data_IF_840400944080
#
_entry.id   IF_840400944080
#
_cell.length_a   1.000
_cell.length_b   1.000
_cell.length_c   1.000
_cell.angle_alpha   90.00
_cell.angle_beta   90.00
_cell.angle_gamma   90.00
#
_symmetry.space_group_name_H-M   'P 1'
#
loop_
_entity.id
_entity.type
_entity.pdbx_description
1 polymer ?
#
# COMPACT_ATOMS: atom_id res chain seq x y z
N UNK A 1 -12.03 -26.60 -54.79
CA UNK A 1 -10.94 -26.36 -56.15
C UNK A 1 -10.62 -25.09 -55.66
N UNK A 2 -9.18 -24.74 -55.95
CA UNK A 2 -8.25 -23.17 -55.66
C UNK A 2 -8.61 -22.44 -54.92
N UNK A 3 -7.81 -21.55 -54.46
CA UNK A 3 -6.20 -21.74 -54.23
C UNK A 3 -5.61 -20.61 -54.18
N UNK A 4 -4.63 -20.41 -53.35
CA UNK A 4 -3.33 -19.75 -53.26
C UNK A 4 -3.58 -17.97 -53.10
N UNK A 5 -2.92 -17.24 -51.96
CA UNK A 5 -1.67 -16.82 -52.43
C UNK A 5 -1.55 -16.83 -50.31
N UNK A 6 0.31 -16.84 -50.52
CA UNK A 6 1.55 -16.64 -49.21
C UNK A 6 2.07 -15.34 -49.91
N UNK A 7 1.86 -14.68 -48.25
CA UNK A 7 3.41 -13.57 -48.56
C UNK A 7 3.51 -12.88 -47.43
N UNK A 8 4.94 -13.97 -47.72
CA UNK A 8 6.06 -14.02 -46.52
C UNK A 8 7.13 -12.66 -46.48
N UNK A 9 7.09 -11.65 -45.64
CA UNK A 9 7.81 -10.77 -45.63
C UNK A 9 9.13 -10.81 -44.49
N UNK A 10 10.19 -11.41 -44.64
CA UNK A 10 11.15 -11.61 -43.65
C UNK A 10 12.21 -10.16 -43.77
N UNK A 11 12.34 -9.12 -43.09
CA UNK A 11 13.68 -8.72 -43.29
C UNK A 11 13.99 -8.31 -41.54
N UNK A 12 16.10 -8.28 -41.61
CA UNK A 12 16.76 -8.82 -40.96
C UNK A 12 17.00 -7.28 -40.67
N UNK A 13 17.54 -7.22 -39.06
CA UNK A 13 18.59 -6.87 -38.75
C UNK A 13 19.86 -6.09 -39.14
N UNK A 14 20.71 -4.94 -38.62
CA UNK A 14 21.93 -4.81 -38.86
C UNK A 14 22.59 -5.24 -37.69
N UNK A 15 23.69 -5.33 -37.09
CA UNK A 15 24.68 -5.62 -36.69
C UNK A 15 25.91 -4.87 -36.68
N UNK A 16 26.46 -4.16 -35.52
CA UNK A 16 28.45 -3.90 -35.62
C UNK A 16 28.37 -1.68 -35.60
N UNK A 17 28.84 -1.50 -35.47
CA UNK A 17 30.45 -1.58 -34.80
C UNK A 17 30.52 -1.01 -33.48
N UNK A 18 31.95 -1.04 -32.77
CA UNK A 18 32.24 -0.58 -31.42
C UNK A 18 33.24 0.71 -31.70
N UNK A 19 32.82 1.36 -30.69
CA UNK A 19 33.90 2.39 -30.09
C UNK A 19 34.35 2.56 -29.01
N UNK A 20 35.73 1.94 -28.73
CA UNK A 20 36.45 2.09 -27.28
C UNK A 20 37.29 3.39 -27.27
N UNK A 21 37.25 3.90 -26.22
CA UNK A 21 37.86 4.96 -25.70
C UNK A 21 38.13 4.76 -24.50
N UNK A 22 39.38 4.40 -24.02
CA UNK A 22 39.84 4.37 -22.32
C UNK A 22 41.42 5.72 -23.48
N UNK A 23 42.02 6.22 -22.59
CA UNK A 23 42.44 6.16 -20.54
C UNK A 23 42.50 7.84 -20.67
N UNK A 24 42.84 7.86 -19.01
CA UNK A 24 43.94 8.22 -18.38
C UNK A 24 43.71 8.93 -17.15
N UNK A 25 44.78 8.45 -16.69
CA UNK A 25 45.07 8.07 -14.90
C UNK A 25 45.79 9.54 -14.33
N UNK A 26 45.10 9.75 -12.64
CA UNK A 26 46.39 9.85 -11.57
C UNK A 26 45.99 9.67 -10.44
N UNK A 27 46.25 8.62 -9.84
CA UNK A 27 46.59 8.22 -8.76
C UNK A 27 47.96 9.02 -8.21
N UNK A 28 47.58 9.63 -6.75
CA UNK A 28 49.20 10.43 -5.88
C UNK A 28 48.57 9.63 -4.82
N UNK A 29 49.40 8.16 -4.72
CA UNK A 29 49.55 7.55 -3.22
C UNK A 29 51.66 8.64 -2.44
N UNK A 30 51.31 9.23 -1.77
CA UNK A 30 52.34 9.19 -1.03
C UNK A 30 52.76 9.30 0.33
N UNK A 31 53.23 7.36 0.94
CA UNK A 31 53.96 7.50 1.69
C UNK A 31 55.40 7.93 1.89
N UNK A 32 55.54 8.14 3.44
CA UNK A 32 56.33 8.46 3.64
C UNK A 32 56.21 9.24 5.16
N UNK A 33 56.83 8.85 6.46
CA UNK A 33 58.08 8.04 6.87
C UNK A 33 57.91 8.36 8.36
N UNK A 34 58.21 6.51 8.75
CA UNK A 34 58.68 6.37 10.34
C UNK A 34 58.91 7.33 11.44
N UNK A 35 58.60 7.03 12.63
CA UNK A 35 59.19 7.34 13.36
C UNK A 35 58.98 6.87 14.91
N UNK A 36 59.58 5.69 15.43
CA UNK A 36 59.71 5.66 16.92
C UNK A 36 60.10 6.68 17.82
N UNK A 37 58.98 6.23 18.76
CA UNK A 37 59.38 7.11 19.80
C UNK A 37 58.32 6.45 21.47
N UNK A 38 59.34 6.25 22.42
CA UNK A 38 58.85 5.20 23.60
C UNK A 38 58.35 6.09 24.10
N UNK A 39 56.90 4.88 25.11
CA UNK A 39 56.33 5.47 26.37
C UNK A 39 56.84 6.39 27.38
N UNK A 40 55.92 7.17 27.65
CA UNK A 40 55.60 7.53 29.23
C UNK A 40 54.31 7.60 29.52
N UNK A 41 54.11 7.25 31.06
CA UNK A 41 52.70 7.40 32.07
C UNK A 41 52.43 8.41 32.56
N UNK A 42 51.00 8.79 32.22
CA UNK A 42 50.78 10.04 33.25
C UNK A 42 49.08 9.68 33.15
N UNK A 43 48.40 9.22 34.49
CA UNK A 43 47.34 9.54 34.52
C UNK A 43 46.57 10.68 34.67
N UNK A 44 45.98 11.55 34.00
CA UNK A 44 45.32 12.65 34.59
C UNK A 44 43.91 12.40 34.35
N UNK A 45 43.61 13.19 35.39
CA UNK A 45 41.84 12.48 35.76
C UNK A 45 41.58 14.23 35.27
N UNK A 46 40.90 14.46 34.69
CA UNK A 46 40.03 15.58 34.11
C UNK A 46 38.51 15.20 33.83
N UNK A 47 37.38 16.16 34.48
CA UNK A 47 36.29 16.45 33.90
C UNK A 47 34.88 15.67 33.83
N UNK A 48 33.95 15.42 34.96
CA UNK A 48 33.24 15.12 34.38
C UNK A 48 31.86 15.55 33.18
N UNK A 49 31.78 15.16 32.38
CA UNK A 49 31.10 15.80 31.65
C UNK A 49 29.38 15.88 31.77
N UNK A 50 28.68 16.92 31.88
CA UNK A 50 27.50 17.30 31.86
C UNK A 50 26.53 16.12 31.08
N UNK A 51 26.04 15.94 32.35
CA UNK A 51 25.11 14.83 31.90
C UNK A 51 24.13 15.52 30.76
N UNK A 52 23.83 14.82 29.42
CA UNK A 52 23.05 14.61 28.20
C UNK A 52 21.42 15.26 29.11
N UNK A 53 21.01 16.04 29.23
CA UNK A 53 19.58 16.46 29.74
C UNK A 53 18.63 15.24 29.23
N UNK A 54 18.37 14.55 29.87
CA UNK A 54 17.31 13.71 29.38
C UNK A 54 15.90 14.77 28.96
N UNK A 55 15.90 14.44 27.76
CA UNK A 55 14.61 15.11 27.18
C UNK A 55 13.22 14.56 28.02
N UNK A 56 12.70 15.24 28.35
CA UNK A 56 11.45 14.61 29.31
C UNK A 56 10.56 14.16 28.46
N UNK A 57 10.37 12.57 28.70
CA UNK A 57 9.36 12.45 27.68
C UNK A 57 7.95 12.55 28.05
N UNK A 58 7.30 13.44 27.61
CA UNK A 58 6.19 14.33 28.08
C UNK A 58 5.03 12.86 27.60
N UNK A 59 4.33 12.45 28.71
CA UNK A 59 3.41 11.70 28.46
C UNK A 59 2.64 11.72 27.33
N UNK A 60 2.01 10.40 26.71
CA UNK A 60 1.05 10.33 25.51
C UNK A 60 -0.22 11.16 25.97
N UNK A 61 -0.48 12.03 25.07
CA UNK A 61 -2.12 12.87 25.19
C UNK A 61 -3.50 12.29 25.05
N UNK A 62 -4.79 13.12 25.50
CA UNK A 62 -6.02 11.64 24.55
C UNK A 62 -6.02 12.97 22.87
N UNK A 63 -6.21 12.26 22.47
CA UNK A 63 -6.53 12.64 20.90
C UNK A 63 -7.75 13.40 20.55
N UNK A 64 -8.06 14.84 20.32
CA UNK A 64 -9.00 15.75 20.55
C UNK A 64 -8.71 16.18 19.54
N UNK A 65 -9.89 16.49 18.83
CA UNK A 65 -10.19 17.88 16.99
C UNK A 65 -10.13 19.19 18.28
N UNK A 66 -9.63 20.02 17.00
CA UNK A 66 -9.88 21.49 17.37
C UNK A 66 -10.58 22.43 16.87
N UNK A 67 -11.39 21.88 15.82
CA UNK A 67 -12.79 22.68 14.99
C UNK A 67 -13.67 22.01 15.60
N UNK A 68 -15.06 22.32 15.19
CA UNK A 68 -16.12 21.30 15.28
C UNK A 68 -16.27 20.43 13.96
N UNK A 69 -17.29 19.59 14.21
CA UNK A 69 -17.39 18.67 13.39
C UNK A 69 -17.67 18.92 11.84
N UNK A 70 -17.48 18.79 10.84
CA UNK A 70 -17.02 19.02 9.71
C UNK A 70 -19.10 18.55 9.40
N UNK A 71 -19.46 19.72 8.44
CA UNK A 71 -21.51 19.14 8.03
C UNK A 71 -21.12 17.83 7.25
N UNK A 72 -20.15 17.26 6.40
CA UNK A 72 -20.16 16.32 6.21
C UNK A 72 -20.25 14.70 6.77
N UNK A 73 -19.82 15.38 8.03
CA UNK A 73 -19.66 13.83 8.61
C UNK A 73 -19.53 14.39 10.43
N UNK A 74 -21.40 14.88 10.52
CA UNK A 74 -21.53 14.90 11.89
C UNK A 74 -21.40 13.89 12.95
N UNK A 75 -21.29 12.85 12.73
CA UNK A 75 -20.90 11.58 13.55
C UNK A 75 -19.30 10.63 13.81
N UNK A 76 -18.44 11.57 13.17
CA UNK A 76 -16.73 11.26 12.68
C UNK A 76 -16.41 11.11 14.40
N UNK A 77 -15.60 10.86 14.22
CA UNK A 77 -15.25 10.34 15.87
C UNK A 77 -13.83 10.90 15.82
N UNK A 78 -13.52 11.48 17.10
CA UNK A 78 -12.74 12.27 17.63
C UNK A 78 -11.51 12.16 17.04
N UNK A 79 -10.92 11.21 17.08
CA UNK A 79 -9.74 10.43 16.87
C UNK A 79 -9.00 10.85 14.97
N UNK A 80 -10.22 10.27 14.19
CA UNK A 80 -10.56 10.46 13.08
C UNK A 80 -10.28 11.89 12.54
N UNK A 81 -11.50 12.47 13.32
CA UNK A 81 -11.11 13.84 13.01
C UNK A 81 -9.86 14.86 13.20
N UNK A 82 -9.47 14.53 14.07
CA UNK A 82 -8.03 15.27 14.67
C UNK A 82 -6.68 14.84 13.44
N UNK A 83 -7.05 13.72 12.73
CA UNK A 83 -5.94 13.18 11.21
C UNK A 83 -6.55 14.07 9.90
N UNK A 84 -8.28 14.13 9.95
CA UNK A 84 -8.30 15.27 9.08
C UNK A 84 -7.56 16.55 9.30
N UNK A 85 -8.20 16.84 10.35
CA UNK A 85 -7.70 18.19 10.72
C UNK A 85 -5.87 18.31 10.16
N UNK A 86 -4.97 17.71 10.88
CA UNK A 86 -3.61 17.54 10.54
C UNK A 86 -3.55 17.62 8.87
N UNK A 87 -4.28 16.73 8.60
CA UNK A 87 -3.62 16.49 6.87
C UNK A 87 -4.43 17.98 6.11
N UNK A 88 -5.56 18.38 6.65
CA UNK A 88 -6.08 19.46 6.04
C UNK A 88 -4.49 21.03 6.20
N UNK A 89 -4.00 20.90 7.07
CA UNK A 89 -3.33 21.83 7.87
C UNK A 89 -2.12 21.62 7.44
N UNK A 90 -1.52 20.13 6.89
CA UNK A 90 -0.67 19.79 5.59
C UNK A 90 -0.50 20.43 4.50
N UNK A 91 -1.87 20.05 4.31
CA UNK A 91 -2.10 20.52 2.74
C UNK A 91 -2.34 22.16 2.34
N UNK A 92 -1.88 22.94 3.41
CA UNK A 92 -1.82 24.51 2.98
C UNK A 92 -3.48 25.06 3.50
N UNK A 93 -4.36 24.28 4.20
CA UNK A 93 -5.55 24.57 5.34
C UNK A 93 -6.04 25.41 4.04
N UNK A 94 -7.21 26.18 4.29
CA UNK A 94 -8.13 26.91 3.34
C UNK A 94 -7.59 27.03 1.90
N UNK A 95 -6.44 28.06 1.49
CA UNK A 95 -6.28 27.91 0.31
C UNK A 95 -5.40 26.55 0.09
N UNK A 96 -5.77 25.17 0.31
CA UNK A 96 -5.22 23.89 -0.22
C UNK A 96 -6.14 24.15 -2.22
N UNK A 97 -5.15 23.65 -2.38
CA UNK A 97 -5.30 23.45 -4.11
C UNK A 97 -5.87 21.98 -3.78
N UNK A 98 -7.65 21.68 -4.26
CA UNK A 98 -8.49 20.34 -4.11
C UNK A 98 -7.17 19.42 -4.92
N UNK A 99 -6.95 18.58 -4.55
CA UNK A 99 -6.37 17.08 -5.41
C UNK A 99 -6.60 17.07 -6.72
N UNK A 100 -8.34 17.12 -6.96
CA UNK A 100 -9.25 17.14 -7.88
C UNK A 100 -8.23 17.94 -8.90
N UNK A 101 -7.78 18.81 -9.00
CA UNK A 101 -7.32 20.18 -9.91
C UNK A 101 -5.61 20.20 -9.56
N UNK A 102 -5.23 18.53 -9.07
CA UNK A 102 -3.71 18.69 -9.22
C UNK A 102 -3.00 17.50 -10.56
N UNK A 103 -2.19 17.99 -10.67
CA UNK A 103 -1.66 16.65 -12.10
C UNK A 103 -0.75 15.77 -11.11
N UNK A 104 -0.93 14.55 -11.51
CA UNK A 104 -0.49 13.56 -11.42
C UNK A 104 0.74 13.64 -9.71
N UNK A 105 1.90 14.78 -10.54
CA UNK A 105 3.33 15.31 -10.19
C UNK A 105 2.82 15.99 -8.94
N UNK A 106 2.09 17.07 -9.08
CA UNK A 106 1.91 17.62 -7.55
C UNK A 106 0.93 16.64 -6.59
N UNK A 107 -0.02 15.65 -6.76
CA UNK A 107 -0.39 15.13 -6.01
C UNK A 107 -0.17 13.51 -5.40
N UNK A 108 1.61 13.32 -5.76
CA UNK A 108 2.51 12.10 -5.53
C UNK A 108 3.21 13.03 -4.80
N UNK A 109 3.37 14.20 -4.42
CA UNK A 109 4.08 15.54 -4.24
C UNK A 109 3.34 16.32 -2.15
N UNK A 110 1.87 15.60 -2.76
CA UNK A 110 0.75 16.21 -1.77
C UNK A 110 1.28 15.45 -0.03
N UNK A 111 0.88 16.08 0.71
CA UNK A 111 0.08 15.26 2.06
C UNK A 111 -0.33 14.09 2.20
N UNK A 112 -0.14 12.72 2.42
CA UNK A 112 -0.46 11.59 2.63
C UNK A 112 -1.72 11.50 4.07
N UNK A 113 -2.53 10.43 4.35
CA UNK A 113 -3.25 10.25 5.54
C UNK A 113 -2.06 10.03 6.19
N UNK A 114 -1.13 8.98 5.63
CA UNK A 114 0.24 8.70 6.92
C UNK A 114 0.84 9.46 7.41
N UNK A 115 0.95 10.80 6.72
CA UNK A 115 1.83 11.66 7.32
C UNK A 115 0.42 12.62 8.02
N UNK A 116 -0.38 12.85 8.08
CA UNK A 116 -1.48 13.13 8.78
C UNK A 116 -1.28 12.46 9.75
N UNK A 117 -1.36 11.06 10.02
CA UNK A 117 -1.19 10.36 11.14
C UNK A 117 -0.39 10.59 11.85
N UNK A 118 1.36 10.45 11.36
CA UNK A 118 2.27 11.16 12.08
C UNK A 118 2.43 12.19 12.59
N UNK A 119 1.58 13.35 12.26
CA UNK A 119 1.73 14.72 12.55
C UNK A 119 0.84 14.45 13.97
N UNK A 120 -0.12 14.02 13.98
CA UNK A 120 -1.34 14.09 15.06
C UNK A 120 -0.54 13.46 15.87
N UNK A 121 0.13 11.89 15.76
CA UNK A 121 0.68 11.41 17.01
C UNK A 121 1.87 12.55 17.29
N UNK A 122 2.90 12.91 16.94
CA UNK A 122 3.59 14.17 17.28
C UNK A 122 2.75 15.35 17.98
N UNK A 123 1.98 15.60 17.54
CA UNK A 123 1.08 16.92 18.57
C UNK A 123 0.62 15.91 19.77
N UNK A 124 0.48 14.76 19.81
CA UNK A 124 -0.34 14.35 21.04
C UNK A 124 0.61 13.38 21.73
N UNK A 125 2.10 13.29 21.77
CA UNK A 125 2.96 13.03 22.33
C UNK A 125 2.91 11.55 22.02
N UNK A 126 2.12 10.42 20.95
CA UNK A 126 1.93 8.95 20.79
C UNK A 126 2.85 8.65 20.35
N UNK A 127 3.87 7.88 21.02
CA UNK A 127 5.09 6.81 20.78
C UNK A 127 5.03 6.55 19.05
N UNK A 128 6.37 6.41 18.51
CA UNK A 128 6.18 6.13 17.15
C UNK A 128 6.63 4.20 17.50
N UNK A 129 5.47 3.17 16.96
CA UNK A 129 5.66 2.01 17.48
C UNK A 129 6.97 1.69 16.81
N UNK A 130 7.48 0.29 17.66
CA UNK A 130 8.91 0.15 17.30
C UNK A 130 9.02 -0.90 15.63
N UNK A 131 9.95 -0.81 15.18
CA UNK A 131 10.49 -1.97 14.10
C UNK A 131 10.12 -3.14 14.44
N UNK A 132 9.00 -4.01 13.98
CA UNK A 132 9.04 -5.11 14.32
C UNK A 132 8.81 -6.27 13.06
N UNK A 133 9.62 -5.68 11.86
CA UNK A 133 10.09 -6.38 11.08
C UNK A 133 11.15 -6.16 10.18
N UNK A 134 11.85 -7.18 9.79
CA UNK A 134 12.83 -6.56 8.76
C UNK A 134 12.72 -6.26 7.62
N UNK A 135 13.49 -5.23 6.85
CA UNK A 135 12.87 -5.03 5.54
C UNK A 135 14.33 -5.65 4.38
N UNK A 136 13.61 -6.04 3.00
CA UNK A 136 14.41 -6.15 2.26
C UNK A 136 13.42 -6.41 0.51
N UNK A 137 14.69 -5.03 -0.13
CA UNK A 137 13.86 -4.83 -1.38
C UNK A 137 14.85 -5.84 -2.29
N UNK A 138 13.53 -6.45 -3.78
CA UNK A 138 13.71 -6.95 -4.67
C UNK A 138 13.13 -6.48 -5.80
N UNK A 139 13.73 -6.62 -6.84
CA UNK A 139 13.04 -6.88 -7.89
C UNK A 139 12.51 -7.97 -8.70
N UNK A 140 11.47 -8.33 -8.91
CA UNK A 140 10.12 -9.41 -8.62
C UNK A 140 9.80 -9.47 -10.43
N UNK A 141 10.08 -8.43 -11.15
CA UNK A 141 9.62 -8.59 -12.60
C UNK A 141 10.44 -7.16 -13.81
N UNK A 142 10.22 -7.08 -14.79
CA UNK A 142 10.68 -5.64 -14.99
C UNK A 142 9.95 -4.94 -15.17
N UNK A 143 10.94 -3.83 -14.30
CA UNK A 143 9.97 -2.03 -13.43
C UNK A 143 8.93 -2.54 -12.26
N UNK A 144 8.92 -3.90 -11.77
CA UNK A 144 8.28 -4.32 -10.84
C UNK A 144 9.32 -4.78 -9.27
N UNK A 145 9.23 -3.58 -8.33
CA UNK A 145 10.16 -3.80 -7.02
C UNK A 145 8.97 -4.14 -5.34
N UNK A 146 9.39 -4.82 -4.99
CA UNK A 146 8.83 -5.44 -3.74
C UNK A 146 9.78 -4.68 -2.57
N UNK A 147 9.25 -4.53 -1.30
CA UNK A 147 9.91 -4.63 -0.29
C UNK A 147 9.25 -5.93 0.79
N UNK A 148 10.19 -6.36 0.98
CA UNK A 148 9.54 -8.05 2.08
C UNK A 148 9.66 -7.54 3.24
N UNK A 149 9.01 -7.85 4.37
CA UNK A 149 8.84 -7.60 5.66
C UNK A 149 8.73 -8.80 6.14
N UNK A 150 9.62 -9.26 6.71
CA UNK A 150 10.09 -10.71 7.85
C UNK A 150 9.87 -10.42 9.33
N UNK A 151 9.12 -11.09 9.82
CA UNK A 151 8.68 -10.76 11.30
C UNK A 151 9.75 -10.71 11.88
N UNK A 152 10.02 -10.66 13.11
CA UNK A 152 11.08 -11.06 13.97
C UNK A 152 11.04 -11.85 14.86
N UNK A 153 9.75 -12.63 14.80
CA UNK A 153 9.38 -13.76 16.09
C UNK A 153 8.51 -14.85 15.04
N UNK A 154 8.65 -15.47 16.12
CA UNK A 154 8.52 -17.18 14.98
C UNK A 154 9.12 -17.84 14.28
N UNK A 155 9.18 -19.38 13.75
CA UNK A 155 9.70 -19.97 13.22
C UNK A 155 9.48 -20.08 11.42
N UNK A 156 10.43 -20.37 10.80
CA UNK A 156 10.04 -20.29 9.54
C UNK A 156 10.15 -21.84 9.20
N UNK A 157 9.20 -22.08 8.09
CA UNK A 157 8.80 -21.20 7.00
C UNK A 157 7.62 -20.55 7.67
N UNK A 158 7.47 -19.53 7.22
CA UNK A 158 6.37 -17.92 7.12
C UNK A 158 5.17 -18.34 6.29
N UNK A 159 3.76 -18.01 6.90
CA UNK A 159 2.92 -17.78 5.98
C UNK A 159 3.08 -16.66 5.10
N UNK A 160 2.77 -16.43 4.19
CA UNK A 160 3.20 -15.05 3.21
C UNK A 160 2.16 -14.05 2.50
N UNK A 161 1.76 -13.24 2.96
CA UNK A 161 1.15 -11.97 2.42
C UNK A 161 1.20 -11.70 1.38
N UNK A 162 1.17 -11.13 0.12
CA UNK A 162 1.21 -10.71 -0.96
C UNK A 162 0.16 -9.00 -0.95
N UNK A 163 0.78 -7.53 -0.72
CA UNK A 163 0.06 -6.38 -0.51
C UNK A 163 0.06 -5.61 -1.43
N UNK A 164 -0.54 -4.91 -1.62
CA UNK A 164 -0.89 -3.90 -2.66
C UNK A 164 -1.51 -2.54 -1.79
N UNK A 165 -0.94 -1.54 -1.93
CA UNK A 165 -1.09 -0.08 -1.71
C UNK A 165 -1.97 0.43 -2.28
N UNK A 166 -2.85 1.30 -1.59
CA UNK A 166 -4.06 1.79 -2.55
C UNK A 166 -3.03 3.11 -3.22
N UNK A 167 -4.09 4.28 -3.29
CA UNK A 167 -3.80 5.96 -4.08
C UNK A 167 -3.74 5.60 -5.40
N UNK A 168 -5.50 5.07 -5.55
CA UNK A 168 -6.05 5.31 -6.69
C UNK A 168 -5.27 4.43 -8.60
N UNK A 169 -4.39 4.08 -8.28
CA UNK A 169 -3.25 3.39 -8.92
C UNK A 169 -2.33 4.25 -9.77
N UNK A 170 -2.39 5.99 -9.27
CA UNK A 170 -1.95 7.06 -9.51
C UNK A 170 -0.68 7.28 -8.61
N UNK A 171 -1.63 7.61 -7.09
CA UNK A 171 -0.49 7.98 -6.21
C UNK A 171 -0.39 7.15 -5.38
N UNK A 172 0.61 7.37 -4.10
CA UNK A 172 1.40 6.78 -2.99
C UNK A 172 2.23 5.84 -3.70
N UNK A 173 3.13 4.65 -2.13
CA UNK A 173 4.07 4.11 -2.60
C UNK A 173 4.28 3.24 -1.35
N UNK A 174 5.23 2.66 -1.35
CA UNK A 174 5.57 1.47 -0.08
C UNK A 174 5.51 2.01 1.02
N UNK A 175 6.26 3.61 1.20
CA UNK A 175 6.35 4.21 2.49
C UNK A 175 4.89 4.84 2.68
N UNK A 176 4.00 4.85 1.86
CA UNK A 176 3.00 5.76 2.39
C UNK A 176 1.74 4.29 3.29
N UNK A 177 2.19 3.20 3.01
CA UNK A 177 1.25 2.13 3.46
C UNK A 177 2.50 1.86 4.66
N UNK A 178 3.27 1.67 4.69
CA UNK A 178 4.06 0.95 6.33
C UNK A 178 3.84 0.42 6.90
N UNK A 179 2.67 1.78 7.84
CA UNK A 179 2.43 1.53 8.79
C UNK A 179 1.46 0.04 8.85
N UNK A 180 0.65 0.02 7.82
CA UNK A 180 -0.50 -1.30 7.83
C UNK A 180 0.13 -2.12 7.68
N UNK A 181 1.44 -2.36 6.72
CA UNK A 181 2.43 -3.57 6.41
C UNK A 181 3.46 -4.06 7.34
N UNK A 182 3.72 -3.26 8.21
CA UNK A 182 4.25 -3.71 9.60
C UNK A 182 3.25 -4.19 10.48
N UNK A 183 2.42 -3.43 10.65
CA UNK A 183 1.17 -4.28 11.52
C UNK A 183 0.64 -5.80 11.20
N UNK A 184 0.05 -5.38 9.94
CA UNK A 184 0.02 -7.14 9.31
C UNK A 184 1.16 -8.27 9.57
N UNK A 185 2.33 -7.98 8.95
CA UNK A 185 3.62 -8.83 9.33
C UNK A 185 3.83 -9.31 11.08
N UNK A 186 3.92 -8.10 11.73
CA UNK A 186 3.93 -8.58 13.67
C UNK A 186 2.63 -9.18 13.67
N UNK A 187 1.52 -8.87 13.39
CA UNK A 187 0.12 -9.13 14.23
C UNK A 187 -0.32 -10.44 13.39
N UNK A 188 -0.27 -10.87 12.43
CA UNK A 188 -0.12 -12.50 11.65
C UNK A 188 1.02 -13.19 12.09
N UNK A 189 2.33 -12.66 12.19
CA UNK A 189 3.81 -13.87 11.95
C UNK A 189 3.70 -13.94 10.56
N UNK A 190 3.40 -12.96 9.66
CA UNK A 190 3.41 -13.34 8.25
C UNK A 190 4.65 -12.76 7.46
N UNK A 191 5.36 -13.43 6.52
CA UNK A 191 6.27 -12.77 5.84
C UNK A 191 5.46 -11.94 4.65
N UNK A 192 5.46 -10.40 4.34
CA UNK A 192 4.68 -9.43 3.61
C UNK A 192 5.32 -9.01 2.20
N UNK A 193 5.05 -9.12 1.14
CA UNK A 193 5.34 -9.02 -0.16
C UNK A 193 4.38 -7.45 -0.01
N UNK A 194 5.29 -6.20 0.07
CA UNK A 194 5.04 -4.95 -0.77
C UNK A 194 5.05 -4.69 -1.67
N UNK A 195 4.09 -4.68 -2.73
CA UNK A 195 4.39 -4.28 -4.04
C UNK A 195 4.29 -2.91 -4.28
N UNK A 196 5.20 -2.52 -5.50
CA UNK A 196 5.44 -1.53 -5.51
C UNK A 196 4.82 -1.32 -7.15
N UNK A 197 3.42 -1.58 -7.58
CA UNK A 197 3.38 -1.63 -9.33
C UNK A 197 3.52 -0.02 -9.70
N UNK A 198 3.62 -0.33 -11.40
CA UNK A 198 3.90 0.80 -11.81
C UNK A 198 2.38 1.67 -11.76
N UNK A 199 2.15 2.51 -11.93
CA UNK A 199 1.25 3.64 -11.44
C UNK A 199 1.04 4.43 -12.77
N UNK A 200 -0.77 4.80 -12.89
CA UNK A 200 -0.67 5.61 -13.78
C UNK A 200 -0.53 7.55 -13.85
N UNK A 201 -0.59 8.72 -14.57
CA UNK A 201 -1.00 8.20 -15.75
C UNK A 201 0.69 7.78 -16.84
N UNK A 202 1.43 7.65 -16.31
CA UNK A 202 2.93 6.65 -16.98
C UNK A 202 2.12 5.34 -17.78
N UNK A 203 2.01 4.61 -16.30
CA UNK A 203 1.67 3.48 -17.11
C UNK A 203 0.34 3.36 -17.20
N UNK A 204 -0.94 3.41 -17.78
CA UNK A 204 -2.56 3.15 -17.63
C UNK A 204 -2.70 1.64 -17.51
N UNK A 205 -3.76 1.54 -17.09
CA UNK A 205 -4.94 0.05 -17.04
C UNK A 205 -4.46 -0.48 -18.23
N UNK A 206 -3.81 -2.29 -18.24
CA UNK A 206 -3.94 -2.88 -17.39
C UNK A 206 -2.64 -2.98 -16.27
N UNK A 207 -1.85 -2.07 -16.46
CA UNK A 207 -0.29 -2.29 -16.09
C UNK A 207 -0.12 -2.51 -14.33
N UNK A 208 -0.54 -1.20 -13.49
CA UNK A 208 -1.05 -2.07 -11.97
C UNK A 208 -1.73 -3.56 -11.93
N UNK A 209 -2.21 -4.16 -12.31
CA UNK A 209 -2.81 -5.49 -12.64
C UNK A 209 -1.81 -6.45 -12.72
N UNK A 210 -1.13 -6.36 -14.26
CA UNK A 210 -0.52 -7.35 -14.72
C UNK A 210 0.84 -7.23 -13.59
N UNK A 211 1.39 -6.06 -13.29
CA UNK A 211 2.48 -6.05 -12.04
C UNK A 211 2.00 -6.74 -10.82
N UNK A 212 1.01 -6.55 -10.23
CA UNK A 212 0.82 -7.07 -8.96
C UNK A 212 0.19 -8.69 -9.32
N UNK A 213 -0.01 -8.81 -10.34
CA UNK A 213 -0.20 -10.40 -10.99
C UNK A 213 1.35 -10.87 -10.54
N UNK A 214 1.79 -10.35 -11.88
CA UNK A 214 3.35 -10.97 -11.85
C UNK A 214 3.91 -10.98 -10.29
N UNK A 215 4.23 -10.44 -9.47
CA UNK A 215 4.55 -9.75 -8.22
C UNK A 215 3.95 -11.16 -7.55
N UNK A 216 2.96 -11.70 -7.36
CA UNK A 216 2.10 -12.95 -6.96
C UNK A 216 2.78 -14.21 -7.84
N UNK A 217 3.03 -13.99 -9.06
CA UNK A 217 3.94 -15.38 -9.32
C UNK A 217 5.04 -15.33 -9.16
N UNK A 218 5.74 -13.94 -8.95
CA UNK A 218 7.02 -14.86 -7.91
C UNK A 218 6.92 -14.88 -7.33
N UNK A 219 6.32 -14.22 -5.86
CA UNK A 219 5.84 -15.03 -4.32
C UNK A 219 5.83 -15.99 -4.80
N UNK A 220 5.13 -16.90 -5.62
CA UNK A 220 4.63 -18.47 -5.51
C UNK A 220 5.88 -18.96 -5.74
N UNK A 221 6.78 -18.46 -6.83
CA UNK A 221 7.81 -19.02 -7.53
C UNK A 221 9.24 -19.05 -6.70
N UNK A 222 9.57 -17.98 -5.04
CA UNK A 222 10.40 -17.98 -4.67
C UNK A 222 10.09 -17.81 -3.13
N UNK A 223 8.82 -18.27 -2.63
CA UNK A 223 8.65 -18.38 -1.15
C UNK A 223 9.77 -19.13 -0.23
N UNK A 224 10.37 -19.54 -0.76
CA UNK A 224 12.13 -20.06 0.05
C UNK A 224 13.17 -18.90 0.53
N UNK A 225 12.79 -18.10 -0.90
CA UNK A 225 14.06 -17.28 -0.74
C UNK A 225 13.77 -16.14 -0.02
N UNK A 226 12.29 -16.07 1.15
CA UNK A 226 11.91 -15.19 1.49
C UNK A 226 11.37 -15.85 3.05
N UNK A 227 12.05 -17.18 3.48
CA UNK A 227 11.52 -17.85 4.41
C UNK A 227 9.87 -18.14 4.72
N UNK A 228 9.24 -18.16 3.44
CA UNK A 228 7.82 -18.44 3.40
C UNK A 228 7.33 -20.10 3.05
N UNK A 229 6.31 -20.52 3.23
CA UNK A 229 5.61 -21.37 2.59
C UNK A 229 4.20 -21.35 1.39
N UNK A 230 4.99 -21.72 0.18
CA UNK A 230 3.72 -21.79 -0.89
C UNK A 230 2.46 -21.96 -0.85
N UNK A 231 2.44 -22.85 0.47
CA UNK A 231 1.03 -23.16 0.69
C UNK A 231 0.01 -22.68 1.69
N UNK A 232 0.47 -21.33 2.21
CA UNK A 232 0.10 -20.45 2.67
C UNK A 232 0.04 -18.75 2.02
N UNK A 233 -0.14 -19.05 1.07
CA UNK A 233 -0.36 -17.36 0.90
C UNK A 233 -1.71 -16.48 0.88
N UNK A 234 -1.57 -15.67 0.88
CA UNK A 234 -2.82 -14.71 0.87
C UNK A 234 -2.67 -13.18 0.75
N UNK A 235 -3.20 -12.78 -0.16
CA UNK A 235 -3.07 -11.45 -1.05
C UNK A 235 -4.43 -10.66 -0.38
N UNK A 236 -3.37 -9.43 -0.18
CA UNK A 236 -4.36 -7.83 1.14
C UNK A 236 -4.24 -6.68 0.12
N UNK A 237 -5.05 -6.15 0.63
CA UNK A 237 -4.20 -4.39 -0.24
C UNK A 237 -5.54 -3.72 0.47
N UNK A 238 -5.19 -2.39 0.15
CA UNK A 238 -6.06 -1.42 0.33
C UNK A 238 -6.91 -0.06 -0.67
N UNK A 239 -8.03 -0.02 -0.76
CA UNK A 239 -8.30 1.27 -1.75
C UNK A 239 -8.15 0.45 -3.15
N UNK A 240 -7.30 0.94 -4.13
CA UNK A 240 -6.92 0.62 -5.38
C UNK A 240 -6.52 -0.78 -5.28
N UNK A 241 -5.42 -0.88 -4.10
CA UNK A 241 -4.83 -2.58 -3.64
C UNK A 241 -6.22 -3.70 -3.27
N UNK A 242 -6.75 -3.14 -2.80
CA UNK A 242 -8.10 -4.00 -2.60
C UNK A 242 -8.68 -4.27 -3.70
N UNK A 243 -8.55 -3.23 -4.92
CA UNK A 243 -9.36 -3.98 -6.06
C UNK A 243 -8.57 -5.33 -6.12
N UNK A 244 -6.77 -4.43 -6.50
CA UNK A 244 -6.00 -5.37 -7.21
C UNK A 244 -5.78 -6.49 -6.72
N UNK A 245 -6.23 -7.13 -5.11
CA UNK A 245 -6.10 -8.43 -4.31
C UNK A 245 -7.14 -9.08 -4.85
N UNK A 246 -8.23 -8.46 -5.12
CA UNK A 246 -9.36 -9.64 -5.84
C UNK A 246 -9.36 -9.82 -6.92
N UNK A 247 -8.68 -8.73 -8.25
CA UNK A 247 -8.24 -8.60 -9.25
C UNK A 247 -7.05 -9.83 -9.55
N UNK A 248 -6.28 -9.81 -8.52
CA UNK A 248 -4.93 -11.54 -8.52
C UNK A 248 -5.77 -12.35 -8.45
N UNK A 249 -6.29 -12.47 -7.31
CA UNK A 249 -7.49 -13.83 -7.26
C UNK A 249 -7.96 -14.73 -8.68
N UNK A 250 -8.86 -13.24 -9.51
CA UNK A 250 -9.07 -13.28 -10.34
C UNK A 250 -8.15 -13.99 -11.19
N UNK A 251 -7.34 -13.45 -11.50
CA UNK A 251 -6.43 -13.75 -12.76
C UNK A 251 -5.74 -15.49 -12.47
N UNK A 252 -5.30 -14.94 -11.20
CA UNK A 252 -4.75 -17.05 -10.87
C UNK A 252 -5.76 -18.17 -10.86
N UNK A 253 -7.10 -17.37 -10.86
CA UNK A 253 -8.14 -19.05 -11.09
C UNK A 253 -8.53 -18.84 -12.23
N UNK A 254 -9.00 -18.02 -13.26
CA UNK A 254 -8.80 -17.82 -14.63
C UNK A 254 -7.74 -18.10 -15.64
N UNK A 255 -6.16 -17.72 -14.96
CA UNK A 255 -4.79 -18.31 -15.93
C UNK A 255 -4.25 -19.68 -15.32
N UNK A 256 -5.02 -20.51 -14.29
CA UNK A 256 -4.58 -21.50 -13.89
C UNK A 256 -3.32 -21.78 -12.59
N UNK A 257 -3.35 -20.16 -12.42
CA UNK A 257 -2.18 -20.08 -11.71
C UNK A 257 -2.47 -20.78 -9.94
N UNK A 258 -1.88 -21.17 -8.87
CA UNK A 258 -2.32 -21.34 -7.40
C UNK A 258 -3.24 -20.61 -7.16
N UNK A 259 -4.08 -21.10 -6.46
CA UNK A 259 -5.09 -19.76 -5.71
C UNK A 259 -4.67 -18.97 -4.45
N UNK A 260 -4.69 -17.55 -3.82
CA UNK A 260 -4.26 -17.28 -2.80
C UNK A 260 -5.60 -18.32 -1.77
N UNK A 261 -4.97 -18.64 -0.64
CA UNK A 261 -5.63 -19.57 0.34
C UNK A 261 -7.10 -17.91 1.25
N UNK A 262 -6.38 -16.69 0.84
CA UNK A 262 -7.17 -16.09 1.35
C UNK A 262 -7.10 -14.91 0.74
N UNK A 263 -8.18 -13.80 0.86
CA UNK A 263 -7.93 -12.23 0.19
C UNK A 263 -8.50 -11.26 1.60
N UNK A 264 -7.58 -10.18 1.97
CA UNK A 264 -7.85 -9.23 2.58
C UNK A 264 -8.47 -8.01 2.39
N UNK A 265 -9.27 -7.71 1.71
CA UNK A 265 -10.06 -6.39 0.83
C UNK A 265 -10.42 -5.50 1.75
N UNK A 266 -9.33 -4.20 1.71
CA UNK A 266 -9.68 -2.94 2.67
C UNK A 266 -10.14 -1.83 1.60
N UNK A 267 -11.25 -1.11 2.07
CA UNK A 267 -12.29 -0.08 1.26
C UNK A 267 -11.92 -0.03 -0.24
N UNK A 268 -11.82 -1.09 -1.08
CA UNK A 268 -11.70 -1.29 -2.29
C UNK A 268 -12.32 -0.78 -3.23
N UNK A 269 -11.82 -0.01 -4.42
CA UNK A 269 -12.48 0.12 -5.29
C UNK A 269 -12.57 -0.81 -6.28
N UNK A 270 -14.39 -1.34 -5.80
CA UNK A 270 -14.82 -2.27 -6.40
C UNK A 270 -15.92 -2.07 -7.68
N UNK A 271 -16.13 -0.54 -8.08
CA UNK A 271 -16.89 -0.37 -8.93
C UNK A 271 -16.11 0.93 -10.20
N UNK A 272 -17.25 1.35 -10.86
CA UNK A 272 -16.91 1.81 -11.61
C UNK A 272 -17.94 2.74 -11.83
N UNK A 273 -19.09 3.09 -11.50
CA UNK A 273 -20.89 3.79 -10.80
C UNK A 273 -20.35 5.03 -10.30
N UNK A 274 -20.14 6.22 -10.55
CA UNK A 274 -19.71 7.06 -9.59
C UNK A 274 -21.34 8.05 -9.05
N UNK A 275 -22.39 6.78 -9.02
CA UNK A 275 -23.87 7.30 -8.77
C UNK A 275 -23.97 6.58 -7.88
N UNK A 276 -23.20 5.66 -6.94
CA UNK A 276 -23.76 5.05 -6.09
C UNK A 276 -24.23 5.79 -5.01
N UNK A 277 -25.04 5.08 -3.95
CA UNK A 277 -25.53 6.66 -2.88
C UNK A 277 -24.76 6.51 -1.90
N UNK A 278 -23.17 6.07 -1.68
CA UNK A 278 -22.00 6.32 -1.16
C UNK A 278 -21.45 7.44 -1.56
N UNK A 279 -21.42 7.15 -3.53
CA UNK A 279 -20.49 8.59 -3.92
C UNK A 279 -21.55 9.54 -4.18
N UNK A 280 -22.99 9.46 -3.66
CA UNK A 280 -23.39 10.88 -4.02
C UNK A 280 -23.51 11.76 -2.61
N UNK A 281 -23.35 10.46 -1.15
CA UNK A 281 -23.19 11.10 -0.24
C UNK A 281 -21.64 11.77 0.76
N UNK A 282 -20.85 11.54 -0.41
CA UNK A 282 -19.64 11.54 0.07
C UNK A 282 -18.64 12.88 -0.98
N UNK A 283 -19.03 13.53 -1.33
CA UNK A 283 -19.17 14.42 -2.25
C UNK A 283 -18.00 15.98 -1.69
N UNK A 284 -17.96 16.09 -0.12
CA UNK A 284 -17.02 16.85 0.27
C UNK A 284 -16.42 16.15 1.14
N UNK A 285 -16.17 15.48 1.46
CA UNK A 285 -15.62 13.94 2.38
C UNK A 285 -14.20 14.24 2.11
N UNK A 286 -13.36 14.16 3.38
CA UNK A 286 -12.27 13.32 3.23
C UNK A 286 -11.26 12.69 3.92
N UNK A 287 -10.48 11.64 3.26
CA UNK A 287 -9.03 12.49 2.35
C UNK A 287 -9.64 11.93 1.10
N UNK A 288 -10.79 11.19 0.69
CA UNK A 288 -11.25 10.71 -0.72
C UNK A 288 -12.80 11.25 -0.61
N UNK A 289 -13.42 12.00 -1.81
CA UNK A 289 -14.14 12.22 -2.72
C UNK A 289 -14.78 12.04 -4.10
N UNK A 290 -15.80 11.94 -4.06
CA UNK A 290 -16.77 11.70 -5.66
C UNK A 290 -15.62 12.59 -7.24
N UNK A 291 -15.20 13.38 -6.49
CA UNK A 291 -14.29 13.86 -7.77
C UNK A 291 -12.48 13.09 -7.71
N UNK A 292 -12.36 13.58 -6.72
CA UNK A 292 -10.98 12.95 -6.53
C UNK A 292 -11.06 11.30 -7.20
N UNK A 293 -12.10 10.64 -6.85
CA UNK A 293 -12.17 9.55 -8.05
C UNK A 293 -12.11 9.42 -9.29
N UNK A 294 -13.06 10.79 -9.76
CA UNK A 294 -13.06 10.55 -11.07
C UNK A 294 -11.96 10.83 -11.41
N UNK A 295 -11.10 12.19 -10.96
CA UNK A 295 -9.57 12.21 -10.65
C UNK A 295 -8.59 10.68 -11.13
N UNK A 296 -8.66 9.90 -10.24
CA UNK A 296 -8.06 9.03 -10.61
C UNK A 296 -8.50 7.78 -11.92
N UNK A 297 -9.65 7.53 -12.46
CA UNK A 297 -10.17 6.97 -13.41
C UNK A 297 -9.52 7.93 -14.49
N UNK A 298 -9.66 8.91 -14.48
CA UNK A 298 -9.59 9.87 -15.78
C UNK A 298 -7.92 9.49 -16.12
N UNK A 299 -6.90 9.56 -14.98
CA UNK A 299 -5.36 9.26 -15.19
C UNK A 299 -4.64 7.73 -15.22
N UNK A 300 -5.77 7.05 -14.62
CA UNK A 300 -5.50 5.78 -14.63
C UNK A 300 -5.78 5.04 -15.94
N UNK A 301 -7.30 5.09 -16.46
CA UNK A 301 -7.72 4.48 -17.32
C UNK A 301 -7.15 4.89 -18.93
N UNK A 302 -7.42 3.95 -19.46
CA UNK A 302 -6.87 4.26 -21.19
C UNK A 302 -7.97 5.45 -21.75
N UNK A 303 -9.31 4.41 -21.79
CA UNK A 303 -10.36 5.43 -22.13
C UNK A 303 -11.31 4.55 -20.99
N UNK A 304 -12.98 5.55 -21.06
CA UNK A 304 -14.00 5.03 -20.16
C UNK A 304 -14.19 3.72 -20.17
N UNK A 305 -14.04 3.05 -21.45
CA UNK A 305 -14.38 1.11 -21.98
C UNK A 305 -13.44 0.53 -20.58
N UNK A 306 -12.36 1.25 -19.92
CA UNK A 306 -11.75 0.25 -19.42
C UNK A 306 -12.35 -0.15 -17.92
N UNK A 307 -12.87 0.89 -17.51
CA UNK A 307 -13.58 0.80 -16.45
C UNK A 307 -14.85 -0.29 -16.20
N UNK A 308 -15.07 -0.50 -17.13
CA UNK A 308 -16.40 -1.73 -17.57
C UNK A 308 -15.87 -3.21 -17.89
N UNK A 309 -14.13 -3.16 -17.42
CA UNK A 309 -13.14 -4.53 -17.49
C UNK A 309 -13.69 -5.34 -15.69
N UNK A 310 -13.80 -6.39 -16.01
CA UNK A 310 -14.03 -6.97 -14.98
C UNK A 310 -13.15 -7.06 -13.42
N UNK A 311 -11.93 -6.01 -14.30
CA UNK A 311 -10.77 -6.22 -12.83
C UNK A 311 -10.70 -5.13 -12.65
N UNK A 312 -11.57 -3.94 -12.99
CA UNK A 312 -11.73 -2.60 -12.62
C UNK A 312 -13.39 -2.54 -11.69
N UNK A 313 -14.15 -2.66 -12.57
CA UNK A 313 -15.76 -2.93 -12.10
C UNK A 313 -15.81 -4.74 -11.13
N UNK A 314 -15.45 -5.05 -10.43
CA UNK A 314 -15.13 -6.31 -9.78
C UNK A 314 -17.12 -6.74 -9.12
N UNK A 315 -17.78 -5.74 -8.90
CA UNK A 315 -19.23 -5.48 -8.63
C UNK A 315 -19.78 -6.52 -9.90
N UNK A 316 -19.27 -6.37 -10.81
CA UNK A 316 -20.16 -7.01 -12.17
C UNK A 316 -19.38 -7.99 -12.79
N UNK A 317 -18.05 -8.50 -11.70
CA UNK A 317 -17.06 -9.59 -12.53
C UNK A 317 -17.64 -11.02 -12.00
N UNK A 318 -17.16 -12.12 -12.65
CA UNK A 318 -17.39 -13.52 -12.43
C UNK A 318 -16.56 -13.46 -10.85
N UNK A 319 -17.08 -13.84 -9.71
CA UNK A 319 -16.51 -14.48 -8.70
C UNK A 319 -16.92 -15.74 -8.15
N UNK A 320 -16.80 -16.50 -8.86
CA UNK A 320 -17.23 -17.48 -8.48
C UNK A 320 -15.85 -18.46 -7.91
N UNK A 321 -15.37 -19.36 -7.18
CA UNK A 321 -14.77 -20.18 -6.64
C UNK A 321 -13.56 -18.96 -6.72
N UNK A 322 -13.42 -18.05 -6.33
CA UNK A 322 -12.15 -16.73 -5.58
C UNK A 322 -12.07 -17.77 -4.03
N UNK A 323 -11.18 -17.23 -3.05
CA UNK A 323 -10.86 -17.48 -1.81
C UNK A 323 -11.88 -16.83 -1.11
N UNK A 324 -12.05 -17.47 0.05
CA UNK A 324 -12.38 -16.68 1.83
C UNK A 324 -11.51 -15.24 1.45
N UNK A 325 -12.68 -14.09 2.16
CA UNK A 325 -12.20 -12.77 2.12
C UNK A 325 -12.62 -12.18 3.63
N UNK A 326 -11.93 -11.48 3.65
CA UNK A 326 -12.29 -10.52 4.89
C UNK A 326 -12.49 -8.92 4.07
N UNK A 327 -13.96 -8.03 4.08
CA UNK A 327 -13.95 -7.24 3.27
C UNK A 327 -14.24 -6.17 4.59
N UNK A 328 -13.70 -4.77 4.44
CA UNK A 328 -13.59 -3.86 5.49
C UNK A 328 -13.87 -2.28 5.17
N UNK A 329 -14.94 -1.85 5.38
CA UNK A 329 -15.41 -0.10 4.98
C UNK A 329 -15.59 0.68 6.15
N UNK A 330 -15.02 2.00 5.57
CA UNK A 330 -15.56 2.95 6.13
C UNK A 330 -16.80 3.93 6.06
N UNK A 331 -17.94 4.18 7.19
CA UNK A 331 -18.79 5.09 6.95
C UNK A 331 -19.29 6.22 5.82
N UNK A 332 -17.79 7.26 6.21
CA UNK A 332 -17.54 8.15 5.57
C UNK A 332 -16.14 8.33 4.49
N UNK A 333 -17.08 7.09 3.61
CA UNK A 333 -16.34 6.70 2.13
C UNK A 333 -16.88 6.55 0.61
N UNK A 334 -16.84 7.56 -0.40
CA UNK A 334 -16.98 7.48 -1.35
C UNK A 334 -17.30 5.86 -1.99
N UNK A 335 -16.56 4.79 -1.25
CA UNK A 335 -16.48 3.65 -2.25
C UNK A 335 -17.51 2.51 -1.08
N UNK A 336 -17.93 3.05 -0.23
CA UNK A 336 -18.69 2.19 0.88
C UNK A 336 -19.50 1.30 0.52
N UNK A 337 -20.14 1.98 -0.48
CA UNK A 337 -21.15 0.89 -1.60
C UNK A 337 -20.69 0.08 -2.12
N UNK A 338 -19.45 0.34 -3.19
CA UNK A 338 -19.12 -0.69 -3.68
C UNK A 338 -18.75 -1.89 -2.99
N UNK A 339 -18.05 -1.73 -2.07
CA UNK A 339 -17.69 -2.20 -0.72
C UNK A 339 -18.58 -3.54 -0.33
N UNK A 340 -19.56 -2.47 0.24
CA UNK A 340 -20.55 -3.78 0.58
C UNK A 340 -21.13 -4.97 -0.81
N UNK A 341 -21.27 -4.10 -2.30
CA UNK A 341 -21.71 -4.43 -2.92
C UNK A 341 -21.32 -6.09 -3.43
N UNK A 342 -19.23 -6.04 -3.21
CA UNK A 342 -18.60 -6.97 -3.74
C UNK A 342 -18.65 -7.70 -2.83
N UNK A 343 -18.94 -7.50 -1.52
CA UNK A 343 -19.42 -8.54 0.01
C UNK A 343 -20.18 -9.25 -0.62
N UNK A 344 -21.51 -8.58 -0.86
CA UNK A 344 -22.42 -9.39 -1.52
C UNK A 344 -22.68 -10.30 -2.33
N UNK A 345 -22.01 -9.54 -3.29
CA UNK A 345 -21.81 -10.50 -4.84
C UNK A 345 -20.71 -11.60 -4.66
N UNK A 346 -19.92 -11.85 -3.85
CA UNK A 346 -19.20 -13.02 -3.18
C UNK A 346 -19.56 -13.80 -2.53
N UNK A 347 -20.37 -13.17 -1.34
CA UNK A 347 -21.48 -14.32 -0.95
C UNK A 347 -22.52 -14.92 -1.93
N UNK A 348 -22.94 -14.54 -2.66
CA UNK A 348 -23.94 -14.79 -3.63
C UNK A 348 -23.16 -16.07 -4.14
N UNK A 349 -22.19 -15.65 -4.61
CA UNK A 349 -21.10 -16.61 -5.55
C UNK A 349 -20.53 -17.80 -5.05
N UNK A 350 -21.04 -17.66 -3.29
CA UNK A 350 -20.49 -18.98 -2.70
C UNK A 350 -19.15 -19.05 -2.00
N UNK A 351 -18.55 -17.54 -2.05
CA UNK A 351 -17.40 -17.75 -1.33
C UNK A 351 -17.89 -17.20 0.04
N UNK A 352 -17.21 -17.55 1.09
CA UNK A 352 -17.51 -17.13 2.49
C UNK A 352 -16.54 -16.10 2.64
N UNK A 353 -17.29 -15.04 2.83
CA UNK A 353 -16.95 -13.53 3.10
C UNK A 353 -17.29 -13.31 4.67
N UNK A 354 -16.46 -12.88 5.44
CA UNK A 354 -16.54 -11.74 6.95
C UNK A 354 -16.32 -10.17 6.23
N UNK A 355 -17.73 -9.22 6.28
CA UNK A 355 -17.90 -7.85 6.30
C UNK A 355 -17.59 -7.36 7.81
N UNK A 356 -17.33 -6.49 7.52
CA UNK A 356 -16.96 -5.16 8.68
C UNK A 356 -17.35 -3.78 7.95
N UNK A 357 -18.61 -2.76 8.04
CA UNK A 357 -18.48 -1.42 8.41
C UNK A 357 -18.25 -0.72 9.38
N UNK A 358 -17.15 0.20 9.37
CA UNK A 358 -16.46 0.64 10.88
C UNK A 358 -16.99 2.55 10.42
N UNK A 359 -17.89 2.78 11.54
CA UNK A 359 -18.15 3.94 11.79
C UNK A 359 -17.38 4.63 12.18
N UNK A 360 -17.29 6.40 12.40
CA UNK A 360 -17.31 7.60 12.69
C UNK A 360 -15.64 7.78 11.85
N UNK A 361 -15.34 6.99 10.84
CA UNK A 361 -14.00 6.85 10.53
C UNK A 361 -14.20 7.42 8.42
N UNK A 362 -13.45 7.60 8.24
CA UNK A 362 -13.48 7.88 6.76
C UNK A 362 -12.24 6.70 5.82
N UNK A 363 -12.33 6.85 4.37
CA UNK A 363 -10.99 6.42 3.73
C UNK A 363 -9.51 6.45 4.40
N UNK A 364 -9.05 5.72 3.63
CA UNK A 364 -7.56 5.71 4.79
C UNK A 364 -7.40 5.62 6.11
N UNK A 365 -8.61 4.55 6.82
CA UNK A 365 -8.24 4.92 8.28
C UNK A 365 -7.18 3.50 8.72
N UNK A 366 -6.86 2.70 7.69
CA UNK A 366 -6.76 1.42 8.55
C UNK A 366 -5.04 1.34 8.83
N UNK A 367 -4.57 2.12 7.90
CA UNK A 367 -2.78 2.02 8.61
C UNK A 367 -2.96 3.15 10.06
N UNK A 368 -3.93 3.63 10.60
CA UNK A 368 -3.97 4.78 11.58
C UNK A 368 -4.06 4.50 12.82
N UNK A 369 -3.93 2.93 13.21
CA UNK A 369 -4.17 2.21 14.45
C UNK A 369 -3.44 2.46 15.78
N UNK A 370 -2.46 3.46 15.65
CA UNK A 370 -1.86 4.27 16.85
C UNK A 370 -2.20 5.44 17.50
N UNK A 371 -3.30 5.91 16.91
CA UNK A 371 -4.40 7.25 16.79
C UNK A 371 -5.81 6.94 16.68
N UNK A 372 -6.15 6.14 16.27
CA UNK A 372 -7.37 5.46 15.45
C UNK A 372 -7.60 4.35 16.11
N UNK A 373 -8.54 4.14 17.09
CA UNK A 373 -9.32 3.18 17.79
C UNK A 373 -10.27 1.89 16.88
N UNK A 374 -10.51 2.90 15.83
CA UNK A 374 -11.07 1.79 15.12
C UNK A 374 -10.26 1.38 13.77
N UNK A 375 -9.49 2.14 13.73
CA UNK A 375 -8.46 1.25 12.83
C UNK A 375 -7.88 0.12 13.31
N UNK A 376 -7.12 0.32 14.89
CA UNK A 376 -6.43 -1.08 15.60
C UNK A 376 -7.56 -2.07 15.62
N UNK A 377 -9.28 -1.98 16.09
CA UNK A 377 -10.03 -3.12 15.87
C UNK A 377 -10.07 -3.62 14.10
N UNK A 378 -10.44 -2.97 13.09
CA UNK A 378 -9.81 -3.40 11.43
C UNK A 378 -8.68 -3.86 11.36
N UNK A 379 -8.00 -4.02 11.89
CA UNK A 379 -6.79 -4.57 11.90
C UNK A 379 -7.29 -6.10 12.69
N UNK A 380 -7.07 -6.02 14.32
CA UNK A 380 -7.85 -7.01 14.70
C UNK A 380 -8.69 -8.13 13.87
N UNK A 381 -9.36 -7.45 13.05
CA UNK A 381 -10.50 -8.12 12.65
C UNK A 381 -10.16 -8.65 11.33
N UNK A 382 -8.77 -8.03 10.45
CA UNK A 382 -8.57 -8.56 9.17
C UNK A 382 -7.25 -9.52 9.66
N UNK A 383 -6.59 -9.67 10.63
CA UNK A 383 -5.45 -10.57 11.23
C UNK A 383 -6.54 -11.58 11.60
N UNK A 384 -7.79 -11.70 12.13
CA UNK A 384 -8.26 -13.36 12.76
C UNK A 384 -8.74 -13.71 11.39
N UNK A 385 -8.99 -13.44 10.05
CA UNK A 385 -9.17 -13.76 9.45
C UNK A 385 -7.90 -14.59 8.29
N UNK A 386 -7.09 -13.62 8.28
CA UNK A 386 -5.63 -13.92 7.96
C UNK A 386 -5.25 -15.14 8.70
N UNK A 387 -5.19 -15.01 10.06
CA UNK A 387 -3.95 -16.03 10.98
C UNK A 387 -5.39 -17.48 10.85
N UNK A 388 -6.39 -17.58 10.38
CA UNK A 388 -7.86 -18.73 10.95
C UNK A 388 -7.35 -19.52 8.97
N UNK A 389 -7.15 -18.62 8.14
CA UNK A 389 -6.98 -19.33 6.79
C UNK A 389 -5.39 -19.63 6.32
N UNK A 390 -4.17 -19.22 7.06
CA UNK A 390 -3.22 -19.43 7.17
C UNK A 390 -2.59 -20.09 8.33
N UNK A 391 -3.56 -21.07 8.77
CA UNK A 391 -2.67 -22.21 9.37
C UNK A 391 -1.91 -23.13 9.11
#
# INVERSE_FOLDING_TARGET
MLSFFQGTARWAAPVAALGLLAACSSSQTTTDTATTATADSTVAAGAARPDSAATASTAPKPVTPSKPKPTWAPGIHPEMQAVIEALDSLSGGPTAKPMAKMTPQEARKAPSAADAAMATMKKFNIPTPPATADTMSRTVAPGVKVRVYTPKAGTAPYPVIVYYHGGGWVIANLDTYDASVRALSEQTGAVVVSVAYRQGPEFKFPTAHNDSFAAYQWTLAHTADIKGDPKRIAVAGESAGGNLACAVSMMARDKKVALPKYQLIVYPIAGYDLNTPSYLANTQTKPLNKDLMAWFFKYYLRTPADGKSPMIDLVHANLKGLPAATIVTAQYDPLMSEGKMLADNLQKAGVPVQYKNYEGVTHEFFGMAAVVPEAKQAQAFAVEGLKSALK
#
